data_IF_171837422073
#
_entry.id   IF_171837422073
#
_cell.length_a   1.000
_cell.length_b   1.000
_cell.length_c   1.000
_cell.angle_alpha   90.00
_cell.angle_beta   90.00
_cell.angle_gamma   90.00
#
_symmetry.space_group_name_H-M   'P 1'
#
loop_
_entity.id
_entity.type
_entity.pdbx_description
1 polymer ?
#
# COMPACT_ATOMS: atom_id res chain seq x y z
N UNK A 1 10.80 8.74 0.48
CA UNK A 1 11.62 7.58 0.23
C UNK A 1 12.48 8.01 -0.34
N UNK A 2 12.20 8.06 -1.82
CA UNK A 2 13.01 7.99 -3.04
C UNK A 2 14.23 9.02 -2.90
N UNK A 3 14.58 10.14 -2.21
CA UNK A 3 14.64 11.15 -2.56
C UNK A 3 16.51 10.99 -1.23
N UNK A 4 15.67 9.68 -0.18
CA UNK A 4 16.82 9.29 0.58
C UNK A 4 17.40 8.03 0.18
N UNK A 5 16.99 7.37 -0.83
CA UNK A 5 17.61 6.15 -0.82
C UNK A 5 18.45 6.41 -2.72
N UNK A 6 18.86 7.93 -3.21
CA UNK A 6 19.52 8.30 -4.27
C UNK A 6 20.49 9.15 -3.58
N UNK A 7 21.41 9.31 -4.69
CA UNK A 7 22.88 9.67 -4.09
C UNK A 7 22.22 11.45 -4.10
N UNK A 8 22.96 12.56 -3.72
CA UNK A 8 22.74 13.61 -3.23
C UNK A 8 22.98 14.21 -4.89
N UNK A 9 23.72 13.94 -5.50
CA UNK A 9 23.45 14.26 -7.43
C UNK A 9 22.35 13.97 -7.80
N UNK A 10 21.60 13.78 -7.25
CA UNK A 10 20.49 12.79 -7.75
C UNK A 10 20.18 12.19 -8.95
N UNK A 11 21.63 11.55 -9.80
CA UNK A 11 22.02 11.10 -11.11
C UNK A 11 21.58 9.74 -11.02
N UNK A 12 21.64 8.47 -9.89
CA UNK A 12 21.66 7.99 -9.61
C UNK A 12 19.68 6.96 -9.73
N UNK A 13 18.88 7.88 -9.54
CA UNK A 13 17.58 7.11 -8.96
C UNK A 13 17.30 6.88 -9.81
N UNK A 14 17.49 6.24 -11.15
CA UNK A 14 17.07 4.99 -12.19
C UNK A 14 17.45 3.37 -11.50
N UNK A 15 18.87 3.81 -11.10
CA UNK A 15 19.04 2.79 -11.32
C UNK A 15 18.64 2.01 -9.67
N UNK A 16 18.44 3.07 -8.83
CA UNK A 16 17.79 2.81 -7.29
C UNK A 16 16.44 2.45 -7.37
N UNK A 17 15.63 2.62 -8.43
CA UNK A 17 13.69 2.28 -8.19
C UNK A 17 13.73 0.89 -8.36
N UNK A 18 14.35 -0.24 -8.97
CA UNK A 18 14.01 -1.48 -8.69
C UNK A 18 14.05 -1.61 -7.06
N UNK A 19 15.32 -1.63 -6.83
CA UNK A 19 15.17 -1.98 -4.79
C UNK A 19 14.09 -0.86 -4.03
N UNK A 20 13.99 -0.19 -4.56
CA UNK A 20 12.94 1.36 -4.28
C UNK A 20 11.34 0.23 -3.94
N UNK A 21 10.96 0.09 -5.02
CA UNK A 21 9.86 -0.58 -5.43
C UNK A 21 9.55 -1.57 -4.98
N UNK A 22 10.52 -2.54 -4.44
CA UNK A 22 10.63 -3.83 -4.08
C UNK A 22 10.59 -3.85 -2.38
N UNK A 23 11.18 -2.58 -1.91
CA UNK A 23 11.13 -2.39 -0.76
C UNK A 23 9.95 -1.64 0.36
N UNK A 24 9.30 -0.76 -0.83
CA UNK A 24 7.76 -0.43 -0.82
C UNK A 24 6.97 -1.82 -1.03
N UNK A 25 6.90 -2.14 -1.95
CA UNK A 25 6.02 -3.07 -2.39
C UNK A 25 5.88 -4.59 -0.98
N UNK A 26 7.02 -4.68 -0.36
CA UNK A 26 7.36 -5.43 0.76
C UNK A 26 7.37 -4.82 1.94
N UNK A 27 6.77 -3.38 1.94
CA UNK A 27 7.13 -2.88 3.47
C UNK A 27 4.95 -3.27 3.71
N UNK A 28 4.87 -3.63 5.14
CA UNK A 28 3.49 -3.46 5.86
C UNK A 28 2.72 -2.24 6.15
N UNK A 29 1.68 -2.16 5.39
CA UNK A 29 0.84 -0.59 5.68
C UNK A 29 0.63 -0.63 6.68
N UNK A 30 0.70 0.49 7.71
CA UNK A 30 -0.02 0.48 8.89
C UNK A 30 -1.42 0.54 8.72
N UNK A 31 -1.99 0.72 7.84
CA UNK A 31 -3.59 1.17 7.48
C UNK A 31 -3.92 0.55 7.20
N UNK A 32 -3.40 -0.88 6.42
CA UNK A 32 -4.01 -2.55 6.08
C UNK A 32 -3.60 -3.52 6.90
N UNK A 33 -2.70 -3.16 7.49
CA UNK A 33 -1.93 -4.32 7.69
C UNK A 33 -1.43 -5.32 7.46
N UNK A 34 -1.28 -5.20 5.86
CA UNK A 34 -0.97 -6.53 4.89
C UNK A 34 0.66 -5.33 3.92
N UNK A 35 1.22 -6.09 3.23
CA UNK A 35 2.43 -5.38 2.47
C UNK A 35 1.66 -5.69 0.93
N UNK A 36 1.84 -4.82 -0.04
CA UNK A 36 1.12 -4.79 -1.83
C UNK A 36 1.23 -6.08 -1.95
N UNK A 37 2.48 -6.29 -1.89
CA UNK A 37 2.82 -7.54 -2.80
C UNK A 37 1.84 -8.71 -2.38
N UNK A 38 1.85 -9.32 -1.10
CA UNK A 38 0.90 -10.02 -0.75
C UNK A 38 -0.89 -9.74 -1.23
N UNK A 39 -0.72 -8.54 -0.64
CA UNK A 39 -2.14 -8.54 -1.73
C UNK A 39 -2.68 -8.51 -2.74
N UNK A 40 -1.81 -8.02 -3.79
CA UNK A 40 -1.66 -8.70 -5.44
C UNK A 40 -1.57 -9.80 -5.52
N UNK A 41 -0.66 -10.96 -4.80
CA UNK A 41 -0.15 -12.20 -5.64
C UNK A 41 -0.54 -13.01 -4.36
N UNK A 42 -1.07 -12.66 -2.97
CA UNK A 42 -1.29 -14.12 -2.16
C UNK A 42 -0.14 -14.89 -1.33
N UNK A 43 0.61 -13.57 -1.68
CA UNK A 43 2.35 -14.47 -1.15
C UNK A 43 3.41 -13.50 -1.32
N UNK A 44 4.04 -13.44 -0.05
CA UNK A 44 5.69 -11.97 -0.03
C UNK A 44 6.49 -12.81 -1.55
N UNK A 45 7.07 -12.02 -2.22
CA UNK A 45 8.23 -12.40 -3.19
C UNK A 45 9.18 -12.83 -2.21
N UNK A 46 9.80 -13.81 -2.44
CA UNK A 46 11.20 -14.28 -1.85
C UNK A 46 12.17 -12.76 -1.59
N UNK A 47 12.92 -13.02 -0.97
CA UNK A 47 14.07 -11.96 -1.00
C UNK A 47 14.91 -11.95 -2.01
N UNK A 48 15.93 -10.71 -2.42
CA UNK A 48 16.66 -11.18 -3.39
C UNK A 48 17.67 -12.22 -3.31
N UNK A 49 17.95 -12.92 -2.34
CA UNK A 49 18.61 -14.16 -1.90
C UNK A 49 18.06 -15.46 -2.49
N UNK A 50 18.60 -15.70 -3.50
CA UNK A 50 18.17 -16.73 -4.64
C UNK A 50 18.41 -18.49 -3.62
N UNK A 51 17.57 -18.68 -3.08
CA UNK A 51 17.19 -19.88 -2.58
C UNK A 51 16.78 -20.62 -3.47
N UNK A 52 17.02 -21.99 -3.62
CA UNK A 52 16.17 -23.20 -4.80
C UNK A 52 15.05 -23.31 -3.61
N UNK A 53 13.84 -23.35 -3.84
CA UNK A 53 12.57 -24.32 -3.33
C UNK A 53 12.58 -25.88 -3.36
N UNK A 54 12.29 -26.14 -2.16
CA UNK A 54 12.23 -27.72 -1.89
C UNK A 54 10.78 -27.92 -2.52
N UNK A 55 10.32 -29.32 -2.99
CA UNK A 55 9.23 -29.43 -3.70
C UNK A 55 7.89 -29.54 -2.93
N UNK A 56 7.96 -29.83 -1.57
CA UNK A 56 7.13 -29.71 -0.92
C UNK A 56 6.08 -28.80 -0.64
N UNK A 57 6.41 -27.60 -0.77
CA UNK A 57 5.74 -26.08 -0.21
C UNK A 57 4.26 -25.67 -0.52
N UNK A 58 3.41 -26.86 -0.98
CA UNK A 58 1.64 -26.80 -1.29
C UNK A 58 0.67 -27.83 -0.64
N UNK A 59 0.70 -27.66 0.91
CA UNK A 59 -0.88 -28.30 1.18
C UNK A 59 -1.90 -27.56 0.57
N UNK A 60 -2.63 -27.77 0.06
CA UNK A 60 -4.53 -27.52 -0.02
C UNK A 60 -4.46 -26.33 -0.28
N UNK A 61 -4.68 -25.91 -1.55
CA UNK A 61 -4.79 -24.56 -2.64
C UNK A 61 -6.09 -24.21 -2.13
N UNK A 62 -7.21 -24.82 -1.49
CA UNK A 62 -8.78 -24.25 -1.25
C UNK A 62 -8.49 -23.17 0.17
N UNK A 63 -7.65 -24.29 0.97
CA UNK A 63 -7.19 -23.55 2.17
C UNK A 63 -6.37 -22.05 1.80
N UNK A 64 -5.54 -21.53 1.17
CA UNK A 64 -4.77 -21.10 0.95
C UNK A 64 -5.92 -19.80 0.04
N UNK A 65 -7.16 -20.29 -0.66
CA UNK A 65 -7.80 -19.08 -1.33
C UNK A 65 -8.76 -18.71 -0.85
N UNK A 66 -8.96 -19.50 0.35
CA UNK A 66 -10.03 -18.68 1.62
C UNK A 66 -9.09 -18.19 1.93
N UNK A 67 -8.03 -18.16 2.69
CA UNK A 67 -7.40 -17.09 3.42
C UNK A 67 -6.92 -15.91 2.96
N UNK A 68 -6.37 -15.89 1.46
CA UNK A 68 -6.00 -14.79 0.39
C UNK A 68 -7.61 -14.03 0.50
N UNK A 69 -8.84 -14.37 0.47
CA UNK A 69 -10.10 -13.92 0.18
C UNK A 69 -10.03 -13.24 1.42
N UNK A 70 -9.86 -13.83 2.91
CA UNK A 70 -10.52 -12.97 3.94
C UNK A 70 -9.26 -11.75 4.31
N UNK A 71 -8.14 -11.92 4.13
CA UNK A 71 -7.02 -11.08 4.13
C UNK A 71 -7.81 -9.54 3.09
N UNK A 72 -8.05 -9.69 1.95
CA UNK A 72 -8.28 -8.77 0.86
C UNK A 72 -9.47 -8.08 1.33
N UNK A 73 -10.51 -8.65 2.29
CA UNK A 73 -11.53 -8.37 2.83
C UNK A 73 -11.57 -7.61 3.85
N UNK A 74 -10.71 -7.96 4.52
CA UNK A 74 -9.73 -7.35 6.06
C UNK A 74 -9.35 -5.67 5.43
N UNK A 75 -8.45 -6.08 4.56
CA UNK A 75 -7.80 -4.81 4.02
C UNK A 75 -8.32 -3.70 3.44
N UNK A 76 -9.84 -4.28 2.63
CA UNK A 76 -10.44 -3.31 2.07
C UNK A 76 -11.22 -3.18 3.22
N UNK A 77 -11.93 -3.22 4.45
CA UNK A 77 -12.65 -2.59 5.81
C UNK A 77 -11.63 -1.64 5.78
N UNK A 78 -10.36 -2.03 6.61
CA UNK A 78 -9.32 -1.37 7.05
C UNK A 78 -8.83 0.04 6.29
N UNK A 79 -9.13 0.01 5.00
CA UNK A 79 -8.68 1.26 3.67
C UNK A 79 -10.46 2.28 3.85
N UNK A 80 -11.64 1.63 4.09
CA UNK A 80 -12.71 2.10 4.36
C UNK A 80 -12.49 2.91 5.95
N UNK A 81 -12.32 2.37 6.84
CA UNK A 81 -12.10 2.62 8.25
C UNK A 81 -11.07 3.97 8.13
N UNK A 82 -9.91 3.75 7.82
CA UNK A 82 -8.90 5.00 7.92
C UNK A 82 -9.30 5.70 6.94
N UNK A 83 -10.17 6.05 6.28
CA UNK A 83 -10.80 6.97 4.95
C UNK A 83 -11.88 7.95 5.87
N UNK A 84 -12.51 6.98 6.66
CA UNK A 84 -13.85 7.76 7.52
C UNK A 84 -12.73 8.41 8.93
N UNK A 85 -12.02 8.26 9.07
CA UNK A 85 -11.07 8.51 10.25
C UNK A 85 -10.33 10.00 9.61
N UNK A 86 -9.78 9.69 8.14
CA UNK A 86 -9.17 10.82 7.92
C UNK A 86 -9.74 12.28 7.48
N UNK A 87 -11.38 11.86 6.94
CA UNK A 87 -12.01 13.04 6.62
C UNK A 87 -12.94 13.57 7.86
N UNK A 88 -13.26 12.99 8.94
CA UNK A 88 -13.21 13.23 10.27
C UNK A 88 -12.44 14.57 10.47
N UNK A 89 -11.33 13.77 10.65
CA UNK A 89 -9.75 14.43 11.04
C UNK A 89 -9.78 15.67 10.02
N UNK A 90 -9.79 15.90 8.75
CA UNK A 90 -9.78 16.79 7.85
C UNK A 90 -10.77 18.11 7.49
N UNK A 91 -11.73 17.38 8.32
CA UNK A 91 -13.08 18.33 7.97
C UNK A 91 -13.27 19.15 9.76
N UNK A 92 -12.47 18.39 11.15
CA UNK A 92 -12.73 18.78 12.39
C UNK A 92 -12.51 20.03 11.90
N UNK A 93 -11.72 21.22 11.11
CA UNK A 93 -11.64 22.38 11.16
C UNK A 93 -11.93 23.08 10.42
N UNK A 94 -11.91 22.80 9.37
CA UNK A 94 -12.67 23.07 8.05
C UNK A 94 -13.79 24.23 8.39
N UNK A 95 -14.10 25.18 7.81
CA UNK A 95 -15.61 25.91 7.99
C UNK A 95 -16.23 25.48 6.82
N UNK A 96 -17.51 25.55 6.92
CA UNK A 96 -18.63 25.41 5.79
C UNK A 96 -18.12 26.69 5.22
N UNK A 97 -18.08 26.16 3.37
CA UNK A 97 -18.08 27.03 2.50
C UNK A 97 -19.53 28.16 2.37
N UNK A 98 -18.72 29.54 2.09
CA UNK A 98 -20.06 30.49 1.97
C UNK A 98 -21.14 30.25 1.08
N UNK A 99 -20.37 29.80 -0.09
CA UNK A 99 -21.12 30.13 -1.34
C UNK A 99 -21.96 28.75 -1.43
N UNK A 100 -23.16 29.75 -2.49
CA UNK A 100 -24.03 29.07 -3.20
C UNK A 100 -23.80 28.00 -4.67
N UNK A 101 -24.78 27.29 -5.39
CA UNK A 101 -24.25 26.86 -6.30
C UNK A 101 -24.84 28.55 -7.71
N UNK A 102 -24.02 28.78 -8.19
CA UNK A 102 -24.65 29.75 -8.97
C UNK A 102 -23.34 31.01 -8.71
N UNK A 103 -23.00 31.10 -7.19
CA UNK A 103 -21.93 32.08 -6.97
C UNK A 103 -20.60 32.23 -8.16
N UNK A 104 -20.37 33.34 -8.26
CA UNK A 104 -19.24 33.70 -9.00
C UNK A 104 -18.20 33.73 -8.20
N UNK A 105 -16.86 32.82 -8.36
CA UNK A 105 -15.84 33.08 -7.51
C UNK A 105 -14.31 33.13 -7.79
N UNK A 106 -13.35 33.98 -7.85
CA UNK A 106 -12.40 33.96 -8.26
C UNK A 106 -11.40 33.11 -8.00
N UNK A 107 -10.67 32.21 -8.86
CA UNK A 107 -9.77 31.27 -8.58
C UNK A 107 -8.33 31.32 -8.55
#
# INVERSE_FOLDING_TARGET
MIRQCIEPSQKDWVLRLPAIEFAINSARSESTGYAPFFLNNGRMPRSLLWDSPSKDEFPGVRVFAQHIKHVLMSAHDSVLAARVKQTRDANRKRRPAPFKNGDLVYV
#
